data_IF_417837704823
#
_entry.id   IF_417837704823
#
_cell.length_a   1.000
_cell.length_b   1.000
_cell.length_c   1.000
_cell.angle_alpha   90.00
_cell.angle_beta   90.00
_cell.angle_gamma   90.00
#
_symmetry.space_group_name_H-M   'P 1'
#
loop_
_entity.id
_entity.type
_entity.pdbx_description
1 polymer ?
#
# COMPACT_ATOMS: atom_id res chain seq x y z
N UNK A 1 76.46 -8.68 -44.18
CA UNK A 1 75.59 -9.58 -44.63
C UNK A 1 73.73 -9.58 -45.12
N UNK A 2 72.98 -9.63 -45.79
CA UNK A 2 71.85 -9.82 -46.68
C UNK A 2 70.84 -9.82 -45.43
N UNK A 3 69.69 -8.49 -45.26
CA UNK A 3 68.49 -9.01 -45.46
C UNK A 3 67.56 -9.53 -44.71
N UNK A 4 66.69 -9.46 -44.38
CA UNK A 4 65.30 -9.69 -44.14
C UNK A 4 64.18 -8.90 -42.88
N UNK A 5 63.30 -8.01 -42.54
CA UNK A 5 62.16 -8.13 -43.37
C UNK A 5 61.59 -6.65 -43.42
N UNK A 6 61.08 -6.73 -44.29
CA UNK A 6 59.93 -5.68 -44.85
C UNK A 6 58.35 -6.42 -44.49
N UNK A 7 57.50 -6.03 -44.14
CA UNK A 7 56.76 -4.72 -44.18
C UNK A 7 55.52 -4.70 -43.51
N UNK A 8 54.70 -4.04 -43.69
CA UNK A 8 53.13 -3.53 -43.37
C UNK A 8 52.70 -2.49 -42.49
N UNK A 9 52.81 -1.42 -42.57
CA UNK A 9 52.18 -0.28 -42.46
C UNK A 9 50.53 -0.52 -43.28
N UNK A 10 50.06 0.20 -42.76
CA UNK A 10 48.03 0.18 -42.83
C UNK A 10 47.51 -0.54 -41.77
N UNK A 11 47.12 0.33 -41.13
CA UNK A 11 45.67 0.58 -41.00
C UNK A 11 45.11 2.02 -39.71
N UNK A 12 45.08 2.81 -39.93
CA UNK A 12 44.15 3.72 -39.31
C UNK A 12 45.07 4.47 -37.96
N UNK A 13 45.89 5.96 -37.62
CA UNK A 13 45.33 6.78 -37.42
C UNK A 13 43.75 7.09 -36.77
N UNK A 14 44.50 7.69 -36.35
CA UNK A 14 43.35 8.90 -34.98
C UNK A 14 42.51 8.67 -34.64
N UNK A 15 42.04 8.31 -32.93
CA UNK A 15 41.68 9.52 -31.98
C UNK A 15 42.95 9.75 -30.82
N UNK A 16 43.46 10.81 -30.48
CA UNK A 16 43.86 11.09 -29.52
C UNK A 16 42.87 11.90 -28.51
N UNK A 17 42.64 11.48 -27.76
CA UNK A 17 41.50 11.92 -26.40
C UNK A 17 42.67 12.72 -25.64
N UNK A 18 42.27 13.77 -25.30
CA UNK A 18 42.84 15.13 -24.40
C UNK A 18 42.18 14.78 -23.13
N UNK A 19 43.35 14.40 -21.94
CA UNK A 19 42.97 14.52 -20.79
C UNK A 19 42.55 12.81 -19.95
N UNK A 20 43.55 12.48 -18.97
CA UNK A 20 42.69 11.46 -18.46
C UNK A 20 42.59 11.89 -16.70
N UNK A 21 42.17 12.89 -16.69
CA UNK A 21 41.53 13.52 -15.79
C UNK A 21 40.13 13.51 -15.80
N UNK A 22 39.05 13.24 -17.31
CA UNK A 22 37.86 13.28 -17.30
C UNK A 22 37.22 11.58 -17.15
N UNK A 23 37.51 10.85 -17.46
CA UNK A 23 37.11 9.52 -17.57
C UNK A 23 37.34 9.11 -15.77
N UNK A 24 38.20 9.52 -15.20
CA UNK A 24 38.30 9.34 -13.44
C UNK A 24 37.38 10.17 -12.59
N UNK A 25 37.07 10.78 -13.02
CA UNK A 25 35.93 12.01 -12.46
C UNK A 25 34.30 11.53 -12.83
N UNK A 26 34.25 10.73 -13.89
CA UNK A 26 32.66 10.50 -14.50
C UNK A 26 32.89 8.73 -13.94
N UNK A 27 33.58 8.02 -13.88
CA UNK A 27 33.18 6.72 -13.44
C UNK A 27 33.45 6.98 -11.54
N UNK A 28 34.38 7.66 -10.91
CA UNK A 28 34.24 8.22 -9.66
C UNK A 28 32.78 8.79 -9.10
N UNK A 29 32.48 9.61 -10.15
CA UNK A 29 30.82 9.97 -9.93
C UNK A 29 29.47 8.86 -9.98
N UNK A 30 29.94 7.90 -11.05
CA UNK A 30 29.38 6.41 -11.44
C UNK A 30 29.11 5.93 -10.24
N UNK A 31 30.50 5.63 -9.77
CA UNK A 31 30.35 4.79 -8.29
C UNK A 31 30.18 5.60 -7.22
N UNK A 32 29.83 6.83 -7.25
CA UNK A 32 29.33 7.28 -5.89
C UNK A 32 27.24 7.09 -6.13
N UNK A 33 27.10 7.23 -7.33
CA UNK A 33 25.53 7.44 -7.14
C UNK A 33 25.11 5.84 -7.13
N UNK A 34 26.03 4.93 -7.92
CA UNK A 34 25.68 3.30 -7.60
C UNK A 34 25.83 2.99 -6.16
N UNK A 35 26.56 3.46 -5.38
CA UNK A 35 26.51 2.75 -4.00
C UNK A 35 26.09 3.94 -2.88
N UNK A 36 25.44 5.11 -3.30
CA UNK A 36 24.02 5.71 -3.40
C UNK A 36 23.10 5.08 -3.51
N UNK A 37 22.58 4.37 -4.40
CA UNK A 37 21.42 4.18 -4.58
C UNK A 37 21.32 2.31 -3.92
N UNK A 38 22.44 2.00 -4.12
CA UNK A 38 22.61 0.52 -3.32
C UNK A 38 22.35 0.34 -1.46
N UNK A 39 23.19 1.80 -0.78
CA UNK A 39 23.17 2.12 -0.14
C UNK A 39 21.64 2.19 0.69
N UNK A 40 21.31 3.09 -0.13
CA UNK A 40 19.67 3.34 0.35
C UNK A 40 18.47 1.84 -0.11
N UNK A 41 18.98 0.85 -1.41
CA UNK A 41 18.19 -0.48 -1.05
C UNK A 41 18.46 -1.19 0.45
N UNK A 42 20.34 -1.48 0.55
CA UNK A 42 20.43 -1.74 2.05
C UNK A 42 19.44 -1.31 3.13
N UNK A 43 19.83 0.26 3.22
CA UNK A 43 18.90 0.71 4.51
C UNK A 43 17.47 0.57 4.60
N UNK A 44 16.64 0.45 3.11
CA UNK A 44 15.53 -0.04 3.07
C UNK A 44 15.17 -1.51 3.72
N UNK A 45 16.13 -2.27 2.85
CA UNK A 45 16.00 -3.72 3.51
C UNK A 45 16.26 -4.36 4.80
N UNK A 46 17.27 -3.26 5.13
CA UNK A 46 17.24 -3.28 6.51
C UNK A 46 16.57 -2.99 7.17
N UNK A 47 15.83 -1.90 7.40
CA UNK A 47 14.65 -1.43 7.70
C UNK A 47 13.02 -1.88 7.64
N UNK A 48 12.95 -2.98 6.46
CA UNK A 48 11.95 -3.86 6.36
C UNK A 48 11.95 -5.15 7.12
N UNK A 49 13.66 -5.31 7.40
CA UNK A 49 14.37 -6.64 8.16
C UNK A 49 13.94 -6.09 9.67
N UNK A 50 14.07 -5.05 10.18
CA UNK A 50 13.74 -4.45 11.72
C UNK A 50 12.42 -4.26 12.18
N UNK A 51 11.74 -3.96 11.04
CA UNK A 51 9.74 -3.87 11.01
C UNK A 51 9.74 -5.08 11.27
N UNK A 52 9.89 -6.28 10.55
CA UNK A 52 9.38 -7.70 10.73
C UNK A 52 10.21 -8.50 12.01
N UNK A 53 11.23 -8.27 12.28
CA UNK A 53 11.46 -8.59 14.20
C UNK A 53 10.64 -7.75 14.68
N UNK A 54 10.86 -6.18 14.87
CA UNK A 54 9.77 -5.59 15.74
C UNK A 54 8.52 -6.29 15.82
N UNK A 55 7.84 -6.62 14.80
CA UNK A 55 6.51 -7.68 14.51
C UNK A 55 6.33 -8.58 15.24
N UNK A 56 7.61 -9.27 15.05
CA UNK A 56 7.81 -10.83 15.46
C UNK A 56 7.91 -11.10 17.08
N UNK A 57 8.74 -9.61 17.58
CA UNK A 57 9.08 -9.25 18.83
C UNK A 57 7.84 -9.31 19.58
N UNK A 58 6.84 -8.01 19.06
CA UNK A 58 5.95 -7.45 19.60
C UNK A 58 4.28 -8.88 19.58
N UNK A 59 4.80 -9.72 18.90
CA UNK A 59 3.65 -10.75 18.98
C UNK A 59 3.74 -11.12 19.87
N UNK A 60 5.31 -12.07 20.48
CA UNK A 60 5.95 -12.70 21.73
C UNK A 60 5.57 -11.53 22.66
N UNK A 61 4.92 -10.03 22.65
CA UNK A 61 4.83 -9.55 24.38
C UNK A 61 3.00 -9.09 24.57
N UNK A 62 2.99 -9.54 23.76
CA UNK A 62 0.98 -9.10 23.48
C UNK A 62 0.10 -10.03 23.57
N UNK A 63 0.35 -10.75 24.86
CA UNK A 63 -1.23 -11.40 25.17
C UNK A 63 -2.47 -10.30 25.89
N UNK A 64 -2.75 -9.79 24.40
CA UNK A 64 -4.19 -9.45 24.84
C UNK A 64 -4.54 -7.69 24.23
N UNK A 65 -4.62 -7.93 22.94
CA UNK A 65 -5.36 -6.42 22.96
C UNK A 65 -6.41 -6.21 21.32
N UNK A 66 -6.39 -7.47 20.67
CA UNK A 66 -7.06 -7.56 19.21
C UNK A 66 -8.12 -7.52 19.54
N UNK A 67 -9.07 -7.72 20.72
CA UNK A 67 -10.47 -7.46 21.12
C UNK A 67 -11.29 -6.29 20.87
N UNK A 68 -10.47 -4.64 21.85
CA UNK A 68 -10.63 -4.07 21.59
C UNK A 68 -10.98 -3.06 20.51
N UNK A 69 -10.07 -3.30 19.13
CA UNK A 69 -10.41 -2.52 18.20
C UNK A 69 -11.77 -3.04 17.30
N UNK A 70 -12.08 -4.29 17.38
CA UNK A 70 -12.96 -4.46 16.28
C UNK A 70 -14.24 -3.95 17.05
N UNK A 71 -14.31 -4.28 18.59
CA UNK A 71 -15.70 -3.78 19.02
C UNK A 71 -16.11 -2.39 18.80
N UNK A 72 -14.71 -1.69 18.93
CA UNK A 72 -14.74 -0.02 18.97
C UNK A 72 -15.06 0.34 17.30
N UNK A 73 -14.61 -0.49 16.59
CA UNK A 73 -14.75 -0.24 14.84
C UNK A 73 -16.78 -0.61 14.80
N UNK A 74 -17.34 -1.71 15.16
CA UNK A 74 -18.59 -2.24 14.88
C UNK A 74 -19.12 -1.57 16.26
N UNK A 75 -18.79 -0.66 17.01
CA UNK A 75 -19.74 0.07 18.25
C UNK A 75 -20.01 1.56 17.36
N UNK A 76 -19.07 2.04 16.47
CA UNK A 76 -18.98 3.15 15.51
C UNK A 76 -20.39 2.79 14.13
N UNK A 77 -19.93 1.65 13.70
CA UNK A 77 -20.67 1.03 12.79
C UNK A 77 -22.26 1.19 13.18
N UNK A 78 -22.25 0.14 14.73
CA UNK A 78 -23.57 -0.21 15.10
C UNK A 78 -24.32 1.22 15.93
N UNK A 79 -23.84 2.37 16.31
CA UNK A 79 -24.39 3.46 16.99
C UNK A 79 -25.59 4.29 16.94
N UNK A 80 -26.12 3.98 15.87
CA UNK A 80 -27.91 4.16 15.14
C UNK A 80 -28.28 3.45 14.10
N UNK A 81 -29.39 2.94 14.80
CA UNK A 81 -30.16 1.99 14.13
C UNK A 81 -30.91 2.51 12.56
N UNK A 82 -29.47 1.61 11.62
CA UNK A 82 -29.73 1.78 10.40
C UNK A 82 -28.87 3.20 9.76
N UNK A 83 -27.67 2.75 8.74
CA UNK A 83 -27.61 3.50 7.34
C UNK A 83 -25.87 3.32 7.38
N UNK A 84 -25.10 2.71 7.93
CA UNK A 84 -23.75 2.64 7.47
C UNK A 84 -23.10 1.54 6.90
N UNK A 85 -23.56 0.33 7.34
CA UNK A 85 -23.39 -0.94 6.57
C UNK A 85 -23.66 -1.94 7.21
N UNK A 86 -23.40 -3.04 6.50
CA UNK A 86 -23.77 -4.70 7.27
C UNK A 86 -22.92 -5.12 8.16
N UNK A 87 -21.91 -4.86 8.50
CA UNK A 87 -20.79 -5.04 9.77
C UNK A 87 -20.10 -4.93 8.95
N UNK A 88 -18.73 -5.43 10.33
CA UNK A 88 -17.33 -6.11 10.22
C UNK A 88 -17.33 -6.96 9.62
N UNK A 89 -16.78 -8.07 8.58
CA UNK A 89 -16.16 -9.30 8.25
C UNK A 89 -14.95 -9.95 8.09
N UNK A 90 -14.95 -10.67 8.80
CA UNK A 90 -13.70 -11.33 8.41
C UNK A 90 -13.23 -12.23 7.19
N UNK A 91 -12.39 -12.72 6.94
CA UNK A 91 -11.85 -12.86 5.45
C UNK A 91 -12.81 -14.44 5.15
N UNK A 92 -12.85 -14.98 6.08
CA UNK A 92 -13.43 -16.35 6.11
C UNK A 92 -15.15 -16.11 6.43
N UNK A 93 -15.52 -14.69 6.70
CA UNK A 93 -17.16 -14.62 6.33
C UNK A 93 -17.95 -14.23 5.53
N UNK A 94 -17.06 -14.39 4.23
CA UNK A 94 -17.18 -13.49 2.97
C UNK A 94 -17.71 -14.40 1.98
N UNK A 95 -19.05 -15.28 2.19
CA UNK A 95 -19.69 -16.13 1.70
C UNK A 95 -20.93 -15.50 1.18
N UNK A 96 -21.24 -14.18 1.22
CA UNK A 96 -22.63 -13.54 1.15
C UNK A 96 -22.31 -12.95 -0.14
N UNK A 97 -23.54 -12.14 -0.89
CA UNK A 97 -23.32 -11.37 -1.63
C UNK A 97 -23.25 -9.86 -1.28
N UNK A 98 -22.00 -8.91 -1.73
CA UNK A 98 -21.71 -7.74 -0.84
C UNK A 98 -22.64 -6.61 -1.45
N UNK A 99 -23.69 -6.69 -0.64
CA UNK A 99 -24.50 -5.45 -0.62
C UNK A 99 -24.26 -4.17 0.25
N UNK A 100 -24.79 -3.00 -0.25
CA UNK A 100 -24.23 -2.13 0.95
C UNK A 100 -22.82 -1.81 0.83
N UNK A 101 -22.22 -1.59 2.61
CA UNK A 101 -21.14 -1.16 2.90
C UNK A 101 -20.31 -2.35 3.80
N UNK A 102 -19.38 -2.58 4.27
CA UNK A 102 -18.89 -3.45 4.83
C UNK A 102 -17.45 -3.04 5.40
N UNK A 103 -16.54 -3.44 6.21
CA UNK A 103 -15.41 -3.27 7.12
C UNK A 103 -15.11 -4.78 6.58
N UNK A 104 -13.89 -5.49 6.28
CA UNK A 104 -13.39 -6.86 5.96
C UNK A 104 -11.72 -6.82 6.32
N UNK A 105 -11.72 -6.96 7.75
CA UNK A 105 -10.47 -8.04 8.54
C UNK A 105 -9.70 -8.58 7.46
N UNK A 106 -8.11 -8.99 7.06
CA UNK A 106 -7.62 -9.84 5.80
C UNK A 106 -7.51 -10.90 7.19
N UNK A 107 -7.56 -11.20 8.35
CA UNK A 107 -7.40 -12.50 9.35
C UNK A 107 -8.76 -12.92 8.98
N UNK A 108 -8.68 -14.45 9.74
CA UNK A 108 -10.03 -15.22 10.10
C UNK A 108 -10.41 -14.76 11.16
N UNK A 109 -11.58 -15.15 11.41
CA UNK A 109 -12.61 -14.87 12.79
C UNK A 109 -12.23 -15.33 13.81
N UNK A 110 -11.30 -16.45 13.92
CA UNK A 110 -10.54 -16.56 15.41
C UNK A 110 -9.20 -16.20 15.26
N UNK A 111 -8.82 -15.57 14.46
CA UNK A 111 -7.44 -14.39 14.31
C UNK A 111 -7.88 -12.65 15.19
N UNK A 112 -6.71 -12.07 15.76
CA UNK A 112 -6.53 -11.30 16.02
C UNK A 112 -6.71 -9.79 15.23
N UNK A 113 -7.28 -10.28 14.20
CA UNK A 113 -6.87 -8.65 12.96
C UNK A 113 -5.78 -8.18 12.76
N UNK A 114 -5.21 -8.48 11.31
CA UNK A 114 -4.12 -7.65 10.69
C UNK A 114 -4.52 -6.56 10.21
N UNK A 115 -5.50 -6.41 9.02
CA UNK A 115 -5.65 -5.39 8.55
C UNK A 115 -7.06 -5.14 7.81
N UNK A 116 -7.47 -3.76 7.89
CA UNK A 116 -9.07 -3.60 7.73
C UNK A 116 -8.75 -2.39 6.00
N UNK A 117 -9.80 -3.34 5.42
CA UNK A 117 -10.57 -2.28 4.49
C UNK A 117 -11.69 -2.19 4.11
N UNK A 118 -12.70 -1.40 3.47
CA UNK A 118 -13.67 -1.63 3.28
C UNK A 118 -14.53 -1.75 1.33
N UNK A 119 -15.65 -2.10 1.51
CA UNK A 119 -15.80 -2.14 0.10
C UNK A 119 -17.38 -1.27 0.40
N UNK A 120 -17.86 -0.67 -0.92
CA UNK A 120 -18.93 0.06 -1.03
C UNK A 120 -19.96 -0.22 -2.07
N UNK A 121 -21.12 -0.74 -2.00
CA UNK A 121 -21.54 -1.26 -3.02
C UNK A 121 -23.10 -0.73 -3.36
N UNK A 122 -23.17 0.70 -3.77
CA UNK A 122 -24.46 1.54 -3.85
C UNK A 122 -25.08 0.75 -5.48
N UNK A 123 -25.95 0.48 -5.28
CA UNK A 123 -27.25 -0.35 -6.14
C UNK A 123 -27.82 0.34 -7.45
N UNK A 124 -26.91 1.69 -7.40
CA UNK A 124 -27.63 2.75 -8.43
C UNK A 124 -26.23 3.04 -9.38
N UNK A 125 -25.20 2.62 -8.99
CA UNK A 125 -23.77 2.16 -9.36
C UNK A 125 -23.81 0.63 -10.13
N UNK A 126 -22.89 0.96 -11.36
CA UNK A 126 -22.54 -0.51 -12.17
C UNK A 126 -21.32 -0.72 -11.57
N UNK A 127 -20.33 -0.11 -10.74
CA UNK A 127 -19.54 -1.15 -10.02
C UNK A 127 -19.56 -1.07 -8.26
N UNK A 128 -18.50 -1.82 -8.28
CA UNK A 128 -18.17 -1.82 -6.70
C UNK A 128 -16.87 -1.49 -6.21
N UNK A 129 -16.96 -0.47 -5.09
CA UNK A 129 -15.47 -0.09 -4.68
C UNK A 129 -14.66 -0.66 -3.79
N UNK A 130 -13.99 -1.19 -3.65
CA UNK A 130 -12.79 -1.49 -2.87
C UNK A 130 -12.42 -0.64 -2.35
N UNK A 131 -11.15 -0.19 -0.71
CA UNK A 131 -11.19 0.67 -0.27
C UNK A 131 -9.86 -0.07 0.64
N UNK A 132 -8.56 0.73 0.37
CA UNK A 132 -7.25 0.10 0.94
C UNK A 132 -6.65 1.33 1.19
N UNK A 133 -6.52 1.71 2.74
CA UNK A 133 -5.70 2.70 3.17
C UNK A 133 -3.97 3.11 2.99
N UNK A 134 -3.87 1.71 2.19
CA UNK A 134 -2.10 1.31 1.95
C UNK A 134 -2.10 1.45 0.53
N UNK A 135 -3.28 1.22 0.09
CA UNK A 135 -3.51 1.14 -1.74
C UNK A 135 -2.70 0.04 -2.54
N UNK A 136 -2.46 -0.95 -2.16
CA UNK A 136 -1.85 -2.14 -2.02
C UNK A 136 -2.34 -3.73 -2.83
N UNK A 137 -2.89 -2.63 -4.33
CA UNK A 137 -3.69 -3.82 -5.35
C UNK A 137 -2.90 -4.96 -5.42
N UNK A 138 -2.03 -4.95 -5.29
CA UNK A 138 -1.14 -6.77 -5.53
C UNK A 138 -1.25 -7.82 -4.41
N UNK A 139 -1.35 -6.71 -3.12
CA UNK A 139 -1.46 -7.67 -1.96
C UNK A 139 -3.48 -8.24 -1.41
N UNK A 140 -4.45 -7.38 -2.30
CA UNK A 140 -5.65 -8.08 -2.06
C UNK A 140 -5.83 -9.81 -1.74
N UNK A 141 -6.17 -9.73 -0.53
CA UNK A 141 -6.69 -11.83 -1.30
C UNK A 141 -7.66 -12.01 -2.64
N UNK A 142 -7.53 -13.16 -2.04
CA UNK A 142 -8.53 -13.89 -3.97
C UNK A 142 -9.85 -13.71 -3.16
N UNK A 143 -10.02 -14.22 -1.91
CA UNK A 143 -11.43 -14.64 -1.16
C UNK A 143 -12.06 -12.84 -1.18
N UNK A 144 -11.39 -11.88 -1.43
CA UNK A 144 -12.04 -10.85 -1.06
C UNK A 144 -12.72 -10.30 -2.64
N UNK A 145 -11.48 -10.68 -3.66
CA UNK A 145 -11.80 -10.49 -4.54
C UNK A 145 -13.29 -11.49 -5.54
N UNK A 146 -12.78 -12.19 -4.75
CA UNK A 146 -13.86 -13.61 -5.85
C UNK A 146 -15.45 -13.12 -4.88
N UNK A 147 -15.35 -12.54 -3.35
CA UNK A 147 -16.39 -12.00 -2.47
C UNK A 147 -17.22 -10.74 -3.57
N UNK A 148 -16.30 -10.01 -3.95
CA UNK A 148 -16.79 -8.59 -4.81
C UNK A 148 -17.18 -8.71 -6.16
N UNK A 149 -16.49 -10.04 -6.98
CA UNK A 149 -17.20 -10.86 -8.35
C UNK A 149 -18.81 -11.18 -8.30
N UNK A 150 -19.25 -11.43 -6.88
CA UNK A 150 -20.52 -11.86 -6.36
C UNK A 150 -21.49 -10.31 -6.71
N UNK A 151 -20.84 -9.59 -6.79
CA UNK A 151 -21.88 -7.86 -6.95
C UNK A 151 -22.14 -8.33 -8.54
N UNK A 152 -21.30 -8.53 -9.14
CA UNK A 152 -21.49 -8.46 -11.13
C UNK A 152 -21.20 -7.69 -11.49
N UNK A 153 -20.47 -6.56 -10.89
CA UNK A 153 -20.06 -4.84 -11.06
C UNK A 153 -18.75 -5.40 -11.31
N UNK A 154 -17.83 -3.87 -11.86
CA UNK A 154 -16.72 -3.31 -12.09
C UNK A 154 -16.24 -3.58 -11.07
N UNK A 155 -15.50 -3.68 -10.30
CA UNK A 155 -14.49 -3.65 -9.00
C UNK A 155 -13.53 -2.22 -9.02
N UNK A 156 -13.80 -1.30 -8.78
CA UNK A 156 -12.64 -0.15 -8.45
C UNK A 156 -12.08 0.07 -7.16
N UNK A 157 -10.76 0.43 -7.29
CA UNK A 157 -9.79 0.95 -6.05
C UNK A 157 -8.83 1.70 -6.53
N UNK A 158 -8.70 2.08 -5.36
CA UNK A 158 -7.61 3.54 -5.08
C UNK A 158 -6.37 2.64 -4.91
N UNK A 159 -5.81 3.41 -5.32
CA UNK A 159 -4.42 3.07 -5.33
C UNK A 159 -3.12 4.23 -4.96
N UNK A 160 -3.73 4.95 -4.10
CA UNK A 160 -2.87 5.87 -3.68
C UNK A 160 -2.26 5.61 -1.85
N UNK A 161 -1.36 5.54 -1.02
CA UNK A 161 -0.89 5.27 -0.14
C UNK A 161 -1.39 6.13 0.74
N UNK A 162 -2.28 6.16 1.54
CA UNK A 162 -3.14 6.97 2.64
C UNK A 162 -2.85 7.10 4.01
N UNK A 163 -2.27 5.94 4.65
CA UNK A 163 -1.85 5.91 5.52
C UNK A 163 -0.37 5.66 5.72
N UNK A 164 0.33 6.01 6.59
CA UNK A 164 1.28 6.19 7.06
C UNK A 164 1.50 4.48 7.65
N UNK A 165 3.10 3.95 7.83
CA UNK A 165 2.67 2.52 7.91
C UNK A 165 2.74 1.82 9.05
N UNK A 166 2.99 2.90 10.33
CA UNK A 166 3.41 2.44 11.90
C UNK A 166 1.69 3.11 12.42
N UNK A 167 1.08 3.47 11.46
CA UNK A 167 -0.06 3.69 12.12
C UNK A 167 -1.15 2.99 12.33
N UNK A 168 -2.28 2.43 13.23
CA UNK A 168 -3.12 1.60 13.29
C UNK A 168 -4.47 1.70 13.32
N UNK A 169 -4.65 2.77 11.83
CA UNK A 169 -5.79 3.58 11.90
C UNK A 169 -6.56 2.51 10.68
N UNK A 170 -5.91 1.82 9.79
CA UNK A 170 -6.78 1.66 8.56
C UNK A 170 -8.37 1.11 8.80
N UNK A 171 -8.61 0.78 10.12
CA UNK A 171 -10.02 0.61 10.37
C UNK A 171 -10.78 1.78 10.41
N UNK A 172 -10.35 2.68 11.14
CA UNK A 172 -10.79 4.59 10.99
C UNK A 172 -10.56 4.82 9.40
N UNK A 173 -9.68 4.44 8.51
CA UNK A 173 -9.81 5.22 7.52
C UNK A 173 -10.79 4.49 6.63
N UNK A 174 -11.18 3.21 6.69
CA UNK A 174 -12.33 2.83 6.00
C UNK A 174 -13.99 3.40 6.57
N UNK A 175 -14.40 3.47 8.08
CA UNK A 175 -15.07 4.15 8.53
C UNK A 175 -15.14 5.61 7.87
N UNK A 176 -14.48 5.87 7.88
CA UNK A 176 -14.51 7.40 7.39
C UNK A 176 -14.41 7.92 5.59
N UNK A 177 -14.54 6.69 4.86
CA UNK A 177 -14.23 6.58 3.28
C UNK A 177 -16.37 6.39 3.11
N UNK A 178 -16.44 5.54 4.07
CA UNK A 178 -17.92 4.99 3.97
C UNK A 178 -18.78 6.03 4.47
N UNK A 179 -18.94 6.63 6.00
CA UNK A 179 -19.30 7.46 6.42
C UNK A 179 -19.68 8.77 5.28
N UNK A 180 -17.99 9.47 4.23
CA UNK A 180 -18.38 10.11 3.20
C UNK A 180 -19.46 9.50 2.03
N UNK A 181 -18.90 8.60 1.80
CA UNK A 181 -19.75 7.60 0.56
C UNK A 181 -21.42 7.71 1.18
N UNK A 182 -21.20 7.71 1.80
CA UNK A 182 -23.47 7.57 2.79
C UNK A 182 -24.03 9.01 2.94
N UNK A 183 -22.51 10.49 2.42
CA UNK A 183 -23.26 11.69 2.74
C UNK A 183 -23.45 11.64 1.03
N UNK A 184 -23.37 11.01 -0.06
CA UNK A 184 -23.35 11.29 -1.07
C UNK A 184 -22.05 11.66 -1.56
N UNK A 185 -21.00 11.87 -1.08
CA UNK A 185 -19.52 12.21 -1.36
C UNK A 185 -19.13 11.63 -2.80
N UNK A 186 -18.60 11.51 -3.62
CA UNK A 186 -18.17 10.62 -4.86
C UNK A 186 -16.84 9.95 -4.14
N UNK A 187 -16.30 8.79 -4.52
CA UNK A 187 -14.98 8.48 -4.38
C UNK A 187 -13.50 9.33 -4.85
N UNK A 188 -13.75 9.66 -5.70
CA UNK A 188 -12.60 10.45 -6.07
C UNK A 188 -12.77 12.10 -5.35
N UNK A 189 -13.49 12.38 -5.30
CA UNK A 189 -14.07 13.65 -3.77
C UNK A 189 -13.51 13.47 -2.99
N UNK A 190 -13.55 12.36 -2.03
CA UNK A 190 -13.08 11.51 -1.13
C UNK A 190 -11.29 11.17 -0.97
N UNK A 191 -10.78 10.94 -1.60
CA UNK A 191 -9.66 10.47 -1.77
C UNK A 191 -8.97 11.71 -2.23
N UNK A 192 -9.64 13.08 -2.71
CA UNK A 192 -9.36 14.25 -3.09
C UNK A 192 -9.18 14.75 -1.75
N UNK A 193 -9.82 14.82 -0.76
CA UNK A 193 -9.75 15.65 0.81
C UNK A 193 -8.74 15.08 1.54
N UNK A 194 -7.98 14.01 1.02
CA UNK A 194 -6.71 13.90 1.65
C UNK A 194 -5.67 13.46 1.14
N UNK A 195 -4.20 13.66 1.12
CA UNK A 195 -3.09 14.33 0.73
C UNK A 195 -2.47 12.55 0.09
N UNK A 196 -2.38 12.54 -1.31
CA UNK A 196 -2.43 11.15 -1.95
C UNK A 196 -0.32 10.87 -1.40
N UNK A 197 -0.52 10.40 -0.27
CA UNK A 197 0.71 10.13 0.41
C UNK A 197 0.33 10.09 2.06
N UNK A 198 0.76 9.38 2.74
CA UNK A 198 0.88 9.23 3.88
C UNK A 198 1.87 10.25 4.92
N UNK A 199 0.35 10.96 5.44
CA UNK A 199 1.10 12.28 6.34
C UNK A 199 -0.22 12.69 7.53
N UNK A 200 0.37 13.21 8.74
CA UNK A 200 0.53 13.38 9.86
C UNK A 200 -1.23 14.04 9.86
N UNK A 201 -1.30 14.95 8.59
CA UNK A 201 -2.77 15.46 7.83
C UNK A 201 -3.65 14.39 7.77
N UNK A 202 -3.61 13.66 7.17
CA UNK A 202 -4.49 12.32 6.64
C UNK A 202 -4.90 11.43 8.07
N UNK A 203 -3.67 11.17 9.17
CA UNK A 203 -4.00 10.51 10.35
C UNK A 203 -4.62 11.54 11.64
N UNK A 204 -4.60 12.57 11.63
CA UNK A 204 -5.32 13.92 12.08
C UNK A 204 -6.40 14.18 11.47
N UNK A 205 -7.08 14.01 10.21
CA UNK A 205 -8.22 14.36 9.81
C UNK A 205 -9.08 13.16 10.08
N UNK A 206 -8.41 11.86 9.84
CA UNK A 206 -9.58 10.45 10.49
C UNK A 206 -9.81 10.46 11.78
N UNK A 207 -9.03 10.83 13.15
CA UNK A 207 -8.99 10.70 13.97
C UNK A 207 -10.21 11.83 14.60
N UNK A 208 -10.81 12.32 13.38
CA UNK A 208 -11.86 13.66 13.89
C UNK A 208 -12.79 13.06 13.79
N UNK A 209 -12.77 11.61 13.43
CA UNK A 209 -14.09 10.39 14.06
C UNK A 209 -14.37 9.51 14.68
N UNK A 210 -13.33 9.21 16.04
CA UNK A 210 -13.13 8.65 16.78
C UNK A 210 -14.26 9.50 18.21
#
# INVERSE_FOLDING_TARGET
>A
MYSRKRDNQFYNKSVQFYGSGFKDNILNLLEEKSTKVLNRVINAGEEMIQNKLNDILNKKSVKGSGKNINEKLLSILNKKNNIYGRGVFSIDELYHIPKGCGVINFDKSFEKGSHWVCYFNDKNLNFIEYFDSFGELNKIPNEIITFLKKSKKIIKYNDSVLQQLDSSKCGCFCIFYIKQRNKGKKPLEILNSLNQFPCDFNEMEISKLS
#
